data_IF_600107744427
#
_entry.id   IF_600107744427
#
_cell.length_a   1.000
_cell.length_b   1.000
_cell.length_c   1.000
_cell.angle_alpha   90.00
_cell.angle_beta   90.00
_cell.angle_gamma   90.00
#
_symmetry.space_group_name_H-M   'P 1'
#
loop_
_entity.id
_entity.type
_entity.pdbx_description
1 polymer ?
#
# COMPACT_ATOMS: atom_id res chain seq x y z
N UNK A 1 -51.97 3.77 18.56
CA UNK A 1 -50.91 2.63 17.68
C UNK A 1 -49.83 3.06 17.06
N UNK A 2 -48.34 3.56 17.26
CA UNK A 2 -48.03 4.12 16.67
C UNK A 2 -46.86 3.56 16.35
N UNK A 3 -46.81 2.57 15.26
CA UNK A 3 -45.26 1.94 14.62
C UNK A 3 -44.35 2.81 14.72
N UNK A 4 -43.25 2.13 15.77
CA UNK A 4 -41.81 2.68 15.68
C UNK A 4 -41.09 2.26 14.81
N UNK A 5 -40.53 2.52 13.58
CA UNK A 5 -39.72 1.48 12.25
C UNK A 5 -38.39 1.52 13.07
N UNK A 6 -38.21 0.35 13.21
CA UNK A 6 -36.93 -0.35 13.42
C UNK A 6 -35.54 0.66 12.28
N UNK A 7 -34.89 1.18 13.25
CA UNK A 7 -33.56 1.53 12.55
C UNK A 7 -32.22 0.65 11.88
N UNK A 8 -32.77 0.05 10.75
CA UNK A 8 -31.69 -0.64 10.52
C UNK A 8 -30.57 -0.19 10.55
N UNK A 9 -29.52 -1.25 11.87
CA UNK A 9 -28.30 -0.87 11.97
C UNK A 9 -27.61 -1.10 10.72
N UNK A 10 -26.82 0.15 9.96
CA UNK A 10 -26.10 0.30 8.77
C UNK A 10 -24.61 -0.37 9.47
N UNK A 11 -24.33 -1.61 9.47
CA UNK A 11 -23.07 -2.47 10.27
C UNK A 11 -22.22 -2.43 9.04
N UNK A 12 -21.47 -1.11 8.75
CA UNK A 12 -20.28 -0.98 7.78
C UNK A 12 -18.84 -1.77 8.19
N UNK A 13 -19.41 -3.21 7.97
CA UNK A 13 -18.39 -4.66 8.35
C UNK A 13 -17.75 -4.53 7.51
N UNK A 14 -16.76 -3.58 6.26
CA UNK A 14 -15.52 -3.80 5.25
C UNK A 14 -14.31 -2.96 5.85
N UNK A 15 -13.81 -3.46 6.83
CA UNK A 15 -12.64 -2.61 7.09
C UNK A 15 -11.88 -3.41 6.53
N UNK A 16 -11.69 -2.23 4.50
CA UNK A 16 -10.82 -3.10 3.43
C UNK A 16 -9.44 -2.09 4.48
N UNK A 17 -8.40 -2.73 4.77
CA UNK A 17 -6.73 -2.29 5.17
C UNK A 17 -6.41 -1.76 3.95
N UNK A 18 -6.22 -0.80 3.63
CA UNK A 18 -5.70 0.07 2.80
C UNK A 18 -4.08 0.03 2.89
N UNK A 19 -2.97 -0.40 2.05
CA UNK A 19 -1.62 -0.07 1.97
C UNK A 19 -1.26 0.45 1.08
N UNK A 20 -0.45 1.38 2.00
CA UNK A 20 1.09 1.93 1.18
C UNK A 20 1.54 1.09 -0.07
N UNK A 21 1.87 1.94 -1.13
CA UNK A 21 3.20 1.28 -1.95
C UNK A 21 4.67 1.45 -1.40
N UNK A 22 5.47 0.22 -1.60
CA UNK A 22 7.02 0.36 -0.52
C UNK A 22 7.62 1.43 -1.28
N UNK A 23 7.28 1.45 -2.50
CA UNK A 23 8.50 2.53 -3.84
C UNK A 23 8.66 3.85 -2.86
N UNK A 24 9.19 4.29 -2.58
CA UNK A 24 9.41 5.47 -1.68
C UNK A 24 8.85 7.14 -2.51
N UNK A 25 9.28 6.89 -3.82
CA UNK A 25 8.22 8.18 -4.35
C UNK A 25 7.03 8.12 -4.92
N UNK A 26 6.10 6.43 -4.43
CA UNK A 26 4.93 6.24 -4.57
C UNK A 26 4.13 6.17 -3.60
N UNK A 27 2.68 7.22 -3.52
CA UNK A 27 1.80 7.47 -2.71
C UNK A 27 1.15 6.67 -2.59
N UNK A 28 0.43 6.57 -3.67
CA UNK A 28 -0.50 4.92 -3.52
C UNK A 28 -0.65 3.98 -2.73
N UNK A 29 -2.02 4.06 -2.32
CA UNK A 29 -2.92 2.88 -1.88
C UNK A 29 -3.36 1.86 -2.59
N UNK A 30 -3.46 1.03 -2.36
CA UNK A 30 -4.22 0.05 -3.13
C UNK A 30 -5.06 -1.35 -2.14
N UNK A 31 -5.98 -1.15 -3.02
CA UNK A 31 -6.98 -2.17 -2.46
C UNK A 31 -7.59 -3.56 -3.37
N UNK A 32 -8.01 -4.51 -3.02
CA UNK A 32 -7.77 -5.24 -2.12
C UNK A 32 -5.94 -5.81 -1.89
N UNK A 33 -5.55 -5.86 -0.77
CA UNK A 33 -3.79 -6.22 -0.39
C UNK A 33 -4.09 -7.90 -0.71
N UNK A 34 -3.20 -8.10 -2.00
CA UNK A 34 -3.18 -9.55 -2.33
C UNK A 34 -2.31 -9.97 -1.64
N UNK A 35 -1.94 -11.62 -1.63
CA UNK A 35 -0.88 -12.21 -1.05
C UNK A 35 0.35 -11.94 -0.98
N UNK A 36 1.30 -11.21 -0.24
CA UNK A 36 2.53 -10.64 -0.84
C UNK A 36 2.68 -9.65 -1.44
N UNK A 37 1.58 -8.45 -1.49
CA UNK A 37 1.95 -7.74 -2.42
C UNK A 37 2.55 -6.24 -1.54
N UNK A 38 3.45 -5.94 -2.40
CA UNK A 38 4.32 -4.69 -1.32
C UNK A 38 4.19 -3.91 -2.18
N UNK A 39 3.74 -3.76 -4.03
CA UNK A 39 3.77 -2.93 -4.87
C UNK A 39 2.58 -2.33 -5.42
N UNK A 40 1.61 -1.29 -5.96
CA UNK A 40 1.00 -0.67 -6.26
C UNK A 40 0.66 -1.52 -7.81
N UNK A 41 2.03 -1.81 -8.62
CA UNK A 41 2.25 -1.80 -9.92
C UNK A 41 3.23 -2.59 -10.21
N UNK A 42 3.61 -3.12 -11.16
CA UNK A 42 5.20 -3.70 -11.39
C UNK A 42 6.48 -3.01 -11.58
N UNK A 43 5.81 -1.44 -12.14
CA UNK A 43 7.19 -0.55 -12.51
C UNK A 43 7.52 0.02 -10.94
N UNK A 44 6.26 0.19 -9.95
CA UNK A 44 7.00 0.28 -8.89
C UNK A 44 8.00 -0.25 -8.06
N UNK A 45 7.73 -1.70 -8.23
CA UNK A 45 8.97 -2.65 -8.26
C UNK A 45 10.17 -2.59 -8.56
N UNK A 46 10.14 -2.47 -9.55
CA UNK A 46 11.37 -2.43 -10.79
C UNK A 46 11.72 -1.26 -10.15
N UNK A 47 11.79 -0.27 -9.90
CA UNK A 47 11.88 1.29 -9.37
C UNK A 47 12.49 0.89 -8.02
N UNK A 48 12.01 0.66 -7.54
CA UNK A 48 12.87 0.10 -5.96
C UNK A 48 13.36 -0.31 -5.89
N UNK A 49 14.04 -1.42 -6.70
CA UNK A 49 15.16 -1.86 -6.68
C UNK A 49 16.30 -1.36 -7.76
N UNK A 50 15.82 -0.70 -8.60
CA UNK A 50 16.84 0.48 -9.14
C UNK A 50 17.18 1.15 -8.02
N UNK A 51 16.29 2.09 -7.35
CA UNK A 51 16.95 2.92 -6.35
C UNK A 51 17.87 1.94 -5.23
N UNK A 52 17.29 0.79 -4.76
CA UNK A 52 18.25 0.36 -3.87
C UNK A 52 19.76 -0.44 -4.49
N UNK A 53 19.87 -0.26 -5.40
CA UNK A 53 21.23 -0.75 -6.51
C UNK A 53 22.09 0.25 -6.20
N UNK A 54 21.14 1.57 -6.98
CA UNK A 54 21.96 2.90 -6.93
C UNK A 54 22.53 3.56 -5.51
N UNK A 55 22.13 3.25 -4.34
CA UNK A 55 22.23 3.76 -3.05
C UNK A 55 23.58 3.16 -2.65
N UNK A 56 23.51 1.35 -3.03
CA UNK A 56 24.19 0.45 -2.57
C UNK A 56 25.29 0.42 -3.53
N UNK A 57 25.63 1.37 -4.10
CA UNK A 57 26.61 1.27 -5.22
C UNK A 57 27.42 2.81 -4.84
N UNK A 58 26.37 3.97 -4.42
CA UNK A 58 26.90 5.38 -4.03
C UNK A 58 27.72 4.68 -2.65
N UNK A 59 27.16 3.80 -1.73
CA UNK A 59 27.87 3.60 -0.45
C UNK A 59 29.33 2.57 -0.39
N UNK A 60 29.39 2.04 -1.92
CA UNK A 60 30.67 1.31 -1.75
C UNK A 60 31.11 2.60 -2.52
N UNK A 61 31.21 3.28 -3.01
CA UNK A 61 32.37 4.17 -3.45
C UNK A 61 32.35 4.77 -2.49
N UNK A 62 31.74 5.32 -1.68
CA UNK A 62 32.12 6.30 -0.49
C UNK A 62 32.90 5.31 0.59
N UNK A 63 33.01 4.60 0.37
CA UNK A 63 34.26 3.38 1.44
C UNK A 63 35.30 3.16 0.71
N UNK A 64 35.92 4.13 -0.75
CA UNK A 64 36.70 3.58 -1.24
C UNK A 64 37.87 4.43 -0.87
#
# INVERSE_FOLDING_TARGET
>A
MTEVKNIEQIVCTQTTTSIICRYPKCKKAFIPKRRHQRFCSSDCRLEFFALAREMGQGALERMR
#
